data_IF_194629660580
#
_entry.id   IF_194629660580
#
_cell.length_a   1.000
_cell.length_b   1.000
_cell.length_c   1.000
_cell.angle_alpha   90.00
_cell.angle_beta   90.00
_cell.angle_gamma   90.00
#
_symmetry.space_group_name_H-M   'P 1'
#
loop_
_entity.id
_entity.type
_entity.pdbx_description
1 polymer ?
#
# COMPACT_ATOMS: atom_id res chain seq x y z
N UNK A 1 -13.98 -3.41 -14.71
CA UNK A 1 -12.69 -3.06 -14.04
C UNK A 1 -11.73 -3.62 -15.49
N UNK A 2 -10.39 -2.91 -15.50
CA UNK A 2 -9.76 -3.71 -16.92
C UNK A 2 -8.58 -4.22 -16.65
N UNK A 3 -8.73 -4.43 -14.83
CA UNK A 3 -7.64 -5.75 -14.19
C UNK A 3 -8.71 -6.48 -12.85
N UNK A 4 -8.98 -7.48 -12.89
CA UNK A 4 -10.04 -7.87 -11.69
C UNK A 4 -8.93 -8.25 -10.57
N UNK A 5 -9.78 -8.14 -9.40
CA UNK A 5 -9.35 -7.84 -8.01
C UNK A 5 -8.32 -8.90 -7.75
N UNK A 6 -8.85 -10.52 -8.35
CA UNK A 6 -7.66 -11.74 -7.96
C UNK A 6 -6.31 -11.14 -8.26
N UNK A 7 -6.21 -10.73 -9.21
CA UNK A 7 -5.02 -10.93 -10.24
C UNK A 7 -4.40 -9.85 -9.23
N UNK A 8 -4.83 -8.60 -8.29
CA UNK A 8 -4.61 -7.79 -7.45
C UNK A 8 -3.75 -8.27 -6.30
N UNK A 9 -5.11 -9.22 -5.70
CA UNK A 9 -4.34 -9.90 -4.72
C UNK A 9 -3.54 -11.27 -5.04
N UNK A 10 -3.12 -11.78 -5.83
CA UNK A 10 -2.13 -12.56 -6.13
C UNK A 10 -0.81 -11.76 -5.93
N UNK A 11 -0.52 -10.59 -6.89
CA UNK A 11 0.79 -9.91 -7.41
C UNK A 11 0.99 -8.86 -6.14
N UNK A 12 -0.15 -8.62 -5.19
CA UNK A 12 0.78 -8.08 -3.69
C UNK A 12 1.11 -9.41 -2.92
N UNK A 13 0.52 -10.84 -2.85
CA UNK A 13 0.81 -11.79 -1.88
C UNK A 13 1.98 -11.69 -2.34
N UNK A 14 2.17 -12.14 -3.76
CA UNK A 14 3.38 -12.52 -4.52
C UNK A 14 4.79 -11.50 -4.28
N UNK A 15 4.26 -10.01 -3.91
CA UNK A 15 5.41 -9.09 -3.64
C UNK A 15 5.36 -8.84 -2.18
N UNK A 16 4.69 -9.37 -1.10
CA UNK A 16 4.76 -9.46 0.53
C UNK A 16 5.66 -10.56 0.82
N UNK A 17 5.90 -11.59 0.37
CA UNK A 17 6.25 -13.01 0.41
C UNK A 17 7.91 -13.10 0.49
N UNK A 18 8.56 -12.16 0.30
CA UNK A 18 9.93 -12.14 0.43
C UNK A 18 10.21 -11.39 2.35
N UNK A 19 9.70 -10.09 2.24
CA UNK A 19 9.95 -8.90 3.50
C UNK A 19 8.87 -8.71 3.81
N UNK A 20 7.56 -9.53 4.14
CA UNK A 20 6.60 -9.48 4.78
C UNK A 20 5.65 -7.96 3.83
N UNK A 21 4.44 -7.57 4.15
CA UNK A 21 3.13 -7.09 3.76
C UNK A 21 3.56 -5.39 4.09
N UNK A 22 4.91 -4.82 4.59
CA UNK A 22 4.91 -3.71 5.26
C UNK A 22 5.86 -3.07 3.97
N UNK A 23 6.14 -4.00 2.75
CA UNK A 23 7.54 -3.64 2.38
C UNK A 23 6.31 -3.04 0.96
N UNK A 24 5.44 -3.75 0.30
CA UNK A 24 4.17 -3.07 -0.19
C UNK A 24 3.25 -2.06 0.53
N UNK A 25 3.14 -1.63 1.22
CA UNK A 25 2.41 -1.14 2.22
C UNK A 25 3.18 0.34 2.06
N UNK A 26 5.06 0.39 2.65
CA UNK A 26 5.82 1.80 2.24
C UNK A 26 5.77 2.54 1.08
N UNK A 27 5.54 1.37 0.43
CA UNK A 27 5.98 1.55 -1.54
C UNK A 27 4.74 2.17 -1.85
N UNK A 28 3.56 1.57 -1.66
CA UNK A 28 2.26 1.98 -2.13
C UNK A 28 1.73 4.00 -1.32
N UNK A 29 2.25 3.49 -0.30
CA UNK A 29 1.42 4.97 0.77
C UNK A 29 2.46 6.01 0.31
N UNK A 30 4.13 5.91 -0.05
CA UNK A 30 4.82 6.53 -0.85
C UNK A 30 4.12 7.28 -1.67
N UNK A 31 4.19 6.35 -2.99
CA UNK A 31 3.68 6.64 -4.54
C UNK A 31 2.05 7.51 -4.40
N UNK A 32 1.64 6.74 -3.40
CA UNK A 32 -0.04 7.92 -2.80
C UNK A 32 0.26 9.18 -2.76
N UNK A 33 1.20 9.34 -2.12
CA UNK A 33 1.63 11.35 -1.81
C UNK A 33 2.32 11.90 -2.67
N UNK A 34 2.91 11.16 -3.54
CA UNK A 34 3.81 11.43 -4.74
C UNK A 34 2.76 12.02 -5.61
N UNK A 35 1.38 11.07 -5.91
CA UNK A 35 0.74 11.63 -6.56
C UNK A 35 -0.43 12.46 -6.42
N UNK A 36 -0.09 12.77 -4.76
CA UNK A 36 -1.60 13.96 -4.67
C UNK A 36 -2.59 12.92 -4.12
N UNK A 37 -2.70 11.69 -4.28
CA UNK A 37 -3.97 11.02 -3.88
C UNK A 37 -4.73 11.55 -2.62
N UNK A 38 -5.88 11.47 -2.27
CA UNK A 38 -6.58 11.38 -1.25
C UNK A 38 -7.91 10.28 -1.33
N UNK A 39 -7.62 9.26 -1.96
CA UNK A 39 -8.84 8.46 -1.92
C UNK A 39 -8.20 7.35 -2.85
N UNK A 40 -8.39 5.97 -1.75
CA UNK A 40 -8.66 5.61 -0.55
C UNK A 40 -7.59 6.41 0.98
N UNK A 41 -8.66 6.77 1.81
CA UNK A 41 -7.60 7.45 3.16
C UNK A 41 -6.04 6.39 3.30
N UNK A 42 -5.47 6.92 3.38
CA UNK A 42 -4.31 6.59 4.19
C UNK A 42 -3.21 7.76 5.10
N UNK A 43 -2.74 7.41 6.09
CA UNK A 43 -2.09 7.97 7.34
C UNK A 43 -0.39 8.41 6.87
N UNK A 44 -0.33 9.80 6.76
CA UNK A 44 0.75 10.35 6.10
C UNK A 44 1.98 10.22 7.39
N UNK A 45 2.85 10.60 7.28
CA UNK A 45 4.15 10.39 7.82
C UNK A 45 3.86 10.89 9.97
N UNK A 46 2.75 11.94 9.52
CA UNK A 46 2.76 12.52 10.74
C UNK A 46 2.09 11.70 11.62
N UNK A 47 1.85 11.35 11.36
CA UNK A 47 0.47 9.77 12.38
C UNK A 47 1.50 9.15 12.63
N UNK A 48 1.49 8.68 13.98
CA UNK A 48 2.04 7.83 15.13
C UNK A 48 1.87 6.78 14.56
N UNK A 49 2.69 5.44 14.12
CA UNK A 49 2.48 3.92 13.42
C UNK A 49 1.83 4.17 12.38
N UNK A 50 2.02 5.41 11.46
CA UNK A 50 1.20 5.45 10.00
C UNK A 50 1.43 4.23 9.14
N UNK A 51 3.17 3.54 9.22
CA UNK A 51 3.08 2.26 8.48
C UNK A 51 2.42 0.79 8.96
N UNK A 52 2.35 0.88 10.19
CA UNK A 52 1.17 0.18 10.77
C UNK A 52 -0.15 -0.28 11.11
N UNK A 53 -0.66 1.05 10.21
CA UNK A 53 -1.47 1.53 10.00
C UNK A 53 -2.28 1.55 8.54
N UNK A 54 -1.42 1.76 7.63
CA UNK A 54 -1.59 1.31 6.25
C UNK A 54 -1.43 -0.22 6.25
N UNK A 55 -0.36 -1.07 6.84
CA UNK A 55 -0.55 -2.68 6.30
C UNK A 55 -1.63 -3.72 6.78
#
# INVERSE_FOLDING_TARGET
>A
MKIKHEHIRMAMNAWARPDGEKVPAAEITRAYFELGMTFPELYDDSHPEALARNT
#
